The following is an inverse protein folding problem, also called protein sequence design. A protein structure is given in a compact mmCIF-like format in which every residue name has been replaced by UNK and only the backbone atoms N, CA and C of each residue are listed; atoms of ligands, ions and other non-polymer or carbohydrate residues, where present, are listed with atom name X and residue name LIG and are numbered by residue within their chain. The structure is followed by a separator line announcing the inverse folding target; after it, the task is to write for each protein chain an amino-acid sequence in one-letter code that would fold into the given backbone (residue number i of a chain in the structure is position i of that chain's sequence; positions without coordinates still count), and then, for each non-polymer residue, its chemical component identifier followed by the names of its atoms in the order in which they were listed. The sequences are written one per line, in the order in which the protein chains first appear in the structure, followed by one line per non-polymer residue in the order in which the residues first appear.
data_IF_157051256741
#
_entry.id   IF_157051256741
#
_cell.length_a   1.000
_cell.length_b   1.000
_cell.length_c   1.000
_cell.angle_alpha   90.00
_cell.angle_beta   90.00
_cell.angle_gamma   90.00
#
_symmetry.space_group_name_H-M   'P 1'
#
loop_
_entity.id
_entity.type
_entity.pdbx_description
1 polymer ?
#
# COMPACT_ATOMS: atom_id res chain seq x y z
N UNK A 1 1.70 -1.86 -9.39
CA UNK A 1 0.97 -0.24 -9.67
C UNK A 1 2.11 0.09 -10.85
N UNK A 2 1.61 0.65 -11.63
CA UNK A 2 1.53 1.85 -12.80
C UNK A 2 0.96 2.81 -12.47
N UNK A 3 1.63 4.47 -11.93
CA UNK A 3 0.75 5.56 -11.30
C UNK A 3 -0.29 5.88 -12.50
N UNK A 4 -1.53 5.40 -12.11
CA UNK A 4 -2.76 5.53 -13.01
C UNK A 4 -3.22 7.04 -13.10
N UNK A 5 -3.81 7.90 -13.72
CA UNK A 5 -4.35 8.65 -14.30
C UNK A 5 -5.04 9.80 -13.07
N UNK A 6 -4.40 11.21 -12.73
CA UNK A 6 -4.98 12.02 -11.92
C UNK A 6 -7.16 12.64 -11.99
N UNK A 7 -7.85 12.39 -11.14
CA UNK A 7 -8.84 13.55 -11.14
C UNK A 7 -9.24 13.38 -9.83
N UNK A 8 -8.59 15.10 -9.21
CA UNK A 8 -8.86 16.32 -7.95
C UNK A 8 -8.98 15.40 -6.50
N UNK A 9 -9.40 13.87 -6.45
CA UNK A 9 -9.80 13.87 -4.68
C UNK A 9 -8.30 12.61 -4.76
N UNK A 10 -7.47 12.90 -5.32
CA UNK A 10 -6.20 12.15 -4.95
C UNK A 10 -4.91 12.85 -4.49
N UNK A 11 -4.92 13.78 -3.86
CA UNK A 11 -3.43 14.17 -3.51
C UNK A 11 -3.23 13.92 -2.49
N UNK A 12 -3.61 13.09 -1.37
CA UNK A 12 -3.22 12.86 -0.22
C UNK A 12 -3.11 11.51 -0.08
N UNK A 13 -3.62 10.67 -1.28
CA UNK A 13 -3.14 9.02 -1.85
C UNK A 13 -2.00 9.41 -2.70
N UNK A 14 -1.24 10.52 -3.13
CA UNK A 14 -0.68 10.48 -3.79
C UNK A 14 1.05 10.63 -3.46
N UNK A 15 1.05 9.94 -1.76
CA UNK A 15 2.18 9.64 -1.17
C UNK A 15 2.96 8.51 -1.58
N UNK A 16 2.57 7.75 -2.63
CA UNK A 16 2.98 6.73 -3.10
C UNK A 16 3.99 7.14 -4.73
N UNK A 17 4.04 8.33 -4.82
CA UNK A 17 4.36 8.67 -6.05
C UNK A 17 6.05 8.11 -6.21
N UNK A 18 6.36 7.91 -7.45
CA UNK A 18 7.41 7.46 -8.26
C UNK A 18 7.65 8.68 -9.20
N UNK A 19 8.02 9.93 -8.98
CA UNK A 19 8.12 10.98 -9.64
C UNK A 19 8.64 11.77 -9.40
N UNK A 20 9.23 13.18 -10.54
CA UNK A 20 10.34 14.45 -10.26
C UNK A 20 11.34 13.78 -9.51
N UNK A 21 12.19 12.95 -9.14
CA UNK A 21 13.05 12.43 -8.49
C UNK A 21 12.50 12.21 -7.14
N UNK A 22 11.48 12.62 -6.72
CA UNK A 22 10.99 12.03 -5.13
C UNK A 22 10.26 10.94 -5.47
N UNK A 23 10.53 10.10 -3.88
CA UNK A 23 10.02 8.78 -3.63
C UNK A 23 9.32 9.02 -2.29
N UNK A 24 7.65 8.79 -1.80
CA UNK A 24 7.23 9.24 -0.36
C UNK A 24 7.81 10.52 0.17
N UNK A 25 7.45 11.63 -1.04
CA UNK A 25 7.30 12.79 -0.72
C UNK A 25 8.95 13.37 -0.70
N UNK A 26 9.90 12.16 -0.54
CA UNK A 26 11.40 12.86 -0.41
C UNK A 26 12.30 12.94 -1.62
N UNK A 27 13.23 13.68 -1.80
CA UNK A 27 13.85 13.69 -2.77
C UNK A 27 15.31 13.91 -2.77
N UNK A 28 15.98 12.83 -3.51
CA UNK A 28 17.62 12.25 -3.22
C UNK A 28 17.43 10.99 -2.61
N UNK A 29 16.33 10.34 -2.12
CA UNK A 29 15.97 9.01 -1.42
C UNK A 29 17.53 7.99 -1.52
N UNK A 30 17.57 7.61 -0.73
CA UNK A 30 18.26 6.16 -0.94
C UNK A 30 17.96 5.14 -0.60
N UNK A 31 18.53 3.77 -0.64
CA UNK A 31 18.47 2.36 -0.63
C UNK A 31 17.47 2.26 0.89
N UNK A 32 17.84 2.62 1.97
CA UNK A 32 17.00 2.29 2.93
C UNK A 32 15.87 3.13 3.09
N UNK A 33 15.83 4.06 2.70
CA UNK A 33 14.50 4.93 2.59
C UNK A 33 13.47 4.11 1.47
N UNK A 34 14.14 3.75 0.41
CA UNK A 34 13.15 3.14 -0.40
C UNK A 34 13.06 1.82 0.40
N UNK A 35 13.78 0.82 0.48
CA UNK A 35 13.43 -0.50 1.53
C UNK A 35 12.12 -0.09 2.03
N UNK A 36 12.41 0.92 3.36
CA UNK A 36 11.32 0.63 4.49
C UNK A 36 9.74 1.37 3.90
N UNK A 37 9.54 1.91 2.54
CA UNK A 37 8.33 2.08 2.03
C UNK A 37 7.85 0.65 1.12
N UNK A 38 9.25 0.23 0.48
CA UNK A 38 8.73 -1.16 -0.24
C UNK A 38 8.27 -1.88 0.54
N UNK A 39 8.81 -1.97 1.81
CA UNK A 39 7.98 -3.16 2.51
C UNK A 39 6.38 -2.89 2.81
N UNK A 40 5.99 -1.71 2.47
CA UNK A 40 4.64 -1.42 2.80
C UNK A 40 3.89 -1.33 1.71
N UNK A 41 4.28 -1.15 0.30
CA UNK A 41 3.65 -0.78 -0.44
C UNK A 41 3.79 -1.86 -2.05
N UNK A 42 4.72 -2.96 -1.85
CA UNK A 42 5.16 -4.10 -2.34
C UNK A 42 5.40 -3.63 -3.75
N UNK A 43 5.85 -2.34 -3.80
CA UNK A 43 5.66 -2.41 -5.48
C UNK A 43 6.88 -3.62 -6.23
N UNK A 44 5.89 -4.09 -7.40
CA UNK A 44 6.70 -4.89 -8.26
C UNK A 44 6.99 -4.28 -9.50
N UNK A 45 7.03 -3.12 -9.64
CA UNK A 45 7.82 -2.40 -10.83
C UNK A 45 8.11 -1.28 -10.63
N UNK A 46 8.91 -0.50 -11.70
CA UNK A 46 9.30 0.56 -11.30
C UNK A 46 9.70 1.13 -12.59
N UNK A 47 9.04 2.48 -13.12
CA UNK A 47 9.48 3.27 -14.06
C UNK A 47 9.83 4.43 -13.59
N UNK A 48 11.14 4.88 -14.07
CA UNK A 48 12.33 5.91 -13.51
C UNK A 48 12.79 6.68 -14.97
N UNK A 49 12.79 8.00 -14.61
CA UNK A 49 13.19 8.70 -16.15
C UNK A 49 14.37 9.81 -15.57
N UNK A 50 14.36 10.29 -14.42
CA UNK A 50 14.98 11.49 -13.55
C UNK A 50 16.70 9.93 -13.58
N UNK A 51 17.71 11.32 -13.84
CA UNK A 51 18.83 10.69 -13.50
C UNK A 51 19.16 9.96 -11.82
N UNK A 52 18.95 10.43 -11.14
CA UNK A 52 19.14 9.55 -10.13
C UNK A 52 18.31 8.78 -9.81
N UNK A 53 16.94 8.33 -9.98
CA UNK A 53 16.29 7.52 -10.20
C UNK A 53 16.80 6.39 -10.91
N UNK A 54 17.26 5.87 -12.48
CA UNK A 54 17.61 5.76 -12.93
C UNK A 54 19.22 5.61 -12.40
N UNK A 55 19.95 5.77 -11.95
CA UNK A 55 21.43 5.55 -11.07
C UNK A 55 20.95 4.59 -9.70
N UNK A 56 19.60 4.97 -9.34
CA UNK A 56 19.57 4.27 -8.26
C UNK A 56 19.31 2.66 -8.67
N UNK A 57 18.75 2.28 -9.47
CA UNK A 57 18.11 1.06 -10.15
C UNK A 57 19.35 0.56 -9.95
N UNK A 58 20.32 1.19 -11.46
CA UNK A 58 21.69 0.33 -11.88
C UNK A 58 22.47 -0.01 -10.78
N UNK A 59 22.43 1.20 -9.29
CA UNK A 59 23.44 0.52 -8.04
C UNK A 59 22.80 -0.40 -7.18
N UNK A 60 21.90 -0.69 -7.46
CA UNK A 60 21.27 -1.79 -6.48
C UNK A 60 20.47 -3.08 -6.90
N UNK A 61 21.20 -3.62 -8.30
CA UNK A 61 20.98 -4.74 -8.57
C UNK A 61 20.34 -6.02 -8.21
N UNK A 62 20.82 -6.28 -6.69
CA UNK A 62 20.25 -7.00 -5.76
C UNK A 62 18.59 -6.50 -4.86
N UNK A 63 18.04 -5.70 -5.60
CA UNK A 63 16.80 -5.09 -5.44
C UNK A 63 16.29 -4.42 -6.32
N UNK A 64 16.73 -4.11 -7.67
CA UNK A 64 16.00 -3.75 -8.52
C UNK A 64 16.45 -4.48 -9.65
N UNK A 65 15.97 -5.36 -10.67
CA UNK A 65 16.36 -5.67 -11.84
C UNK A 65 15.91 -4.65 -13.15
N UNK A 66 16.79 -4.34 -13.98
CA UNK A 66 16.77 -3.00 -15.13
C UNK A 66 16.30 -4.53 -15.96
N UNK A 67 14.89 -3.92 -16.47
CA UNK A 67 13.95 -5.06 -17.40
C UNK A 67 14.66 -4.24 -19.26
N UNK A 68 14.66 -3.00 -19.04
CA UNK A 68 14.37 -2.43 -20.17
C UNK A 68 15.33 -0.80 -20.02
N UNK A 69 15.82 -0.43 -20.62
CA UNK A 69 16.51 1.25 -20.73
C UNK A 69 16.62 1.83 -22.23
N UNK A 70 16.01 3.06 -22.32
CA UNK A 70 15.92 3.62 -23.64
C UNK A 70 17.18 4.97 -23.81
N UNK A 71 17.57 4.93 -22.61
CA UNK A 71 18.69 6.21 -22.62
C UNK A 71 17.62 7.35 -22.41
N UNK A 72 16.23 7.37 -21.53
CA UNK A 72 15.37 8.54 -21.29
C UNK A 72 14.93 7.48 -20.05
N UNK A 73 13.60 6.66 -20.28
CA UNK A 73 13.45 5.70 -19.17
C UNK A 73 13.96 4.65 -19.02
N UNK A 74 13.76 4.47 -17.97
CA UNK A 74 14.37 2.92 -17.22
C UNK A 74 13.05 2.08 -16.57
N UNK A 75 13.08 0.89 -17.26
CA UNK A 75 11.58 0.11 -16.17
C UNK A 75 12.28 -1.22 -15.57
N UNK A 76 12.33 -1.36 -14.75
CA UNK A 76 12.78 -2.30 -13.73
C UNK A 76 11.74 -2.86 -12.70
N UNK A 77 11.94 -4.25 -12.36
CA UNK A 77 11.45 -5.40 -10.96
C UNK A 77 12.06 -4.90 -10.36
N UNK A 78 10.99 -5.25 -9.41
CA UNK A 78 11.49 -4.83 -7.72
C UNK A 78 11.36 -6.51 -7.09
N UNK A 79 12.49 -6.79 -6.36
CA UNK A 79 12.52 -8.13 -5.15
C UNK A 79 12.44 -7.78 -3.94
N UNK A 80 12.14 -8.53 -3.48
CA UNK A 80 12.53 -8.72 -2.00
C UNK A 80 10.94 -8.21 -1.08
N UNK A 81 9.77 -7.80 -1.43
CA UNK A 81 8.81 -7.46 -0.66
C UNK A 81 7.88 -8.28 -0.88
N UNK A 82 6.87 -9.25 -0.32
CA UNK A 82 5.93 -10.25 -0.63
C UNK A 82 4.82 -10.20 0.47
N UNK A 83 4.04 -11.42 0.28
CA UNK A 83 2.71 -11.33 1.39
C UNK A 83 1.82 -9.69 1.30
N UNK A 84 0.70 -10.28 1.90
CA UNK A 84 -0.14 -9.27 2.25
C UNK A 84 -0.61 -8.54 3.32
N UNK A 85 0.53 -9.04 4.19
CA UNK A 85 0.64 -8.28 5.60
C UNK A 85 2.23 -7.70 6.06
N UNK A 86 1.89 -6.47 6.71
CA UNK A 86 3.40 -5.60 7.29
C UNK A 86 3.64 -6.49 7.75
N UNK A 87 3.15 -6.51 8.87
CA UNK A 87 3.66 -7.20 10.42
C UNK A 87 2.23 -8.11 10.91
N UNK A 88 2.87 -9.70 11.33
CA UNK A 88 2.54 -11.19 11.17
C UNK A 88 2.59 -11.46 9.84
N UNK A 89 1.52 -12.41 9.25
CA UNK A 89 1.04 -12.90 8.22
C UNK A 89 -0.67 -13.12 7.97
N UNK A 90 -0.64 -13.18 6.88
CA UNK A 90 -1.82 -12.76 6.48
C UNK A 90 -2.31 -13.53 4.82
N UNK A 91 -3.51 -14.24 4.56
CA UNK A 91 -3.52 -14.14 3.25
C UNK A 91 -4.87 -13.25 2.93
N UNK A 92 -5.37 -12.12 2.06
CA UNK A 92 -5.91 -11.48 1.72
C UNK A 92 -6.51 -11.72 -0.21
N UNK A 93 -7.92 -11.78 -0.08
CA UNK A 93 -8.30 -11.36 -1.68
C UNK A 93 -8.80 -10.39 -1.35
N UNK A 94 -8.35 -10.07 -2.46
CA UNK A 94 -9.39 -8.52 -2.44
C UNK A 94 -9.82 -8.12 -3.67
N UNK A 95 -11.42 -7.97 -3.72
CA UNK A 95 -12.46 -7.51 -4.72
C UNK A 95 -12.82 -5.98 -4.19
N UNK A 96 -13.53 -5.24 -5.42
CA UNK A 96 -14.43 -3.87 -5.11
C UNK A 96 -14.67 -3.88 -3.99
N UNK A 97 -14.50 -3.01 -2.63
CA UNK A 97 -15.29 -3.05 -1.69
C UNK A 97 -15.34 -4.15 -0.79
N UNK A 98 -14.36 -4.89 -0.69
CA UNK A 98 -14.33 -5.82 -0.11
C UNK A 98 -12.90 -6.72 0.00
N UNK A 99 -11.95 -7.00 1.26
CA UNK A 99 -11.19 -7.84 1.40
C UNK A 99 -11.78 -9.12 2.18
N UNK A 100 -11.13 -10.15 1.80
CA UNK A 100 -11.45 -11.43 2.96
C UNK A 100 -9.97 -12.02 3.03
N UNK A 101 -9.51 -12.17 4.55
CA UNK A 101 -8.50 -11.90 5.29
C UNK A 101 -8.54 -13.80 5.94
N UNK A 102 -7.71 -14.13 5.31
CA UNK A 102 -7.38 -15.95 5.89
C UNK A 102 -6.35 -15.86 6.76
N UNK A 103 -5.94 -17.13 7.16
CA UNK A 103 -4.53 -18.14 7.83
C UNK A 103 -3.57 -16.60 8.45
N UNK A 104 -4.72 -16.05 9.41
CA UNK A 104 -3.46 -14.74 10.03
C UNK A 104 -2.79 -15.50 10.92
N UNK A 105 -1.10 -15.06 11.00
CA UNK A 105 -0.60 -15.50 12.09
C UNK A 105 -0.33 -13.82 12.49
N UNK A 106 -0.82 -13.98 14.13
CA UNK A 106 -0.23 -12.86 14.55
C UNK A 106 1.25 -12.51 14.99
N UNK A 107 1.49 -11.22 15.08
CA UNK A 107 2.91 -11.06 15.89
C UNK A 107 2.92 -11.44 16.71
N UNK A 108 4.26 -11.22 17.60
CA UNK A 108 4.21 -10.86 19.26
C UNK A 108 3.14 -10.34 20.16
N UNK A 109 2.85 -9.28 19.57
CA UNK A 109 1.48 -8.42 20.49
C UNK A 109 0.23 -8.65 19.87
N UNK A 110 0.24 -10.11 18.96
CA UNK A 110 -1.33 -10.69 19.21
C UNK A 110 -2.00 -10.01 17.11
N UNK A 111 -1.22 -9.34 16.54
CA UNK A 111 -1.91 -8.52 15.92
C UNK A 111 -1.53 -9.16 14.66
N UNK A 112 -2.31 -8.16 13.31
CA UNK A 112 -1.80 -8.46 11.84
C UNK A 112 -1.78 -7.12 11.68
N UNK A 113 -1.19 -6.89 10.97
CA UNK A 113 -1.06 -5.32 10.04
C UNK A 113 -1.00 -5.33 8.39
N UNK A 114 -2.16 -5.65 7.73
CA UNK A 114 -2.48 -5.21 6.54
C UNK A 114 -2.01 -4.74 5.95
N UNK A 115 -1.45 -4.79 4.51
CA UNK A 115 -1.39 -3.97 3.30
C UNK A 115 -2.10 -3.13 2.75
N UNK A 116 -3.13 -3.23 3.23
CA UNK A 116 -4.22 -2.01 3.07
C UNK A 116 -4.71 -1.03 4.11
N UNK A 117 -4.90 0.15 3.25
CA UNK A 117 -5.39 1.23 4.22
C UNK A 117 -7.11 0.93 4.97
N UNK A 118 -7.03 1.66 6.12
CA UNK A 118 -8.32 1.65 6.44
C UNK A 118 -9.11 2.72 6.15
N UNK A 119 -10.27 2.64 6.30
CA UNK A 119 -11.21 3.76 5.99
C UNK A 119 -12.58 3.23 7.12
N UNK A 120 -13.19 4.40 7.33
CA UNK A 120 -13.73 4.44 9.12
C UNK A 120 -15.05 3.84 8.49
N UNK A 121 -15.63 3.88 7.38
CA UNK A 121 -16.55 3.18 6.67
C UNK A 121 -16.43 1.16 6.54
N UNK A 122 -14.91 1.10 7.01
CA UNK A 122 -14.81 -0.35 7.03
C UNK A 122 -15.59 -1.26 8.39
N UNK A 123 -16.66 -2.32 7.78
CA UNK A 123 -17.07 -3.11 8.82
C UNK A 123 -16.30 -4.69 8.93
N UNK A 124 -16.68 -4.95 9.52
CA UNK A 124 -15.73 -6.83 10.17
C UNK A 124 -16.80 -7.69 10.07
N UNK A 125 -16.78 -9.01 9.37
CA UNK A 125 -17.73 -10.07 9.31
C UNK A 125 -16.67 -11.34 9.38
N UNK A 126 -16.64 -12.25 10.63
CA UNK A 126 -17.45 -12.28 11.84
C UNK A 126 -16.95 -10.90 12.23
N UNK A 127 -17.47 -9.71 13.57
CA UNK A 127 -16.88 -9.20 14.03
C UNK A 127 -15.71 -9.17 14.52
N UNK A 128 -15.30 -8.78 14.62
CA UNK A 128 -13.36 -8.55 14.81
C UNK A 128 -12.71 -7.43 14.63
N UNK A 129 -12.26 -7.32 16.36
CA UNK A 129 -11.52 -5.84 16.47
C UNK A 129 -10.84 -5.75 15.64
N UNK A 130 -10.69 -4.53 14.86
CA UNK A 130 -9.66 -3.57 14.10
C UNK A 130 -9.50 -2.18 14.61
N UNK A 131 -7.91 -1.69 14.06
CA UNK A 131 -7.61 -0.24 14.84
C UNK A 131 -7.03 0.20 13.27
N UNK A 132 -6.84 1.47 13.19
CA UNK A 132 -6.22 2.22 11.84
C UNK A 132 -4.62 2.13 12.97
N UNK A 133 -3.88 2.22 12.08
CA UNK A 133 -2.21 2.51 12.45
C UNK A 133 -1.59 2.84 11.49
N UNK A 134 -0.77 4.26 11.77
CA UNK A 134 -0.15 4.94 11.03
C UNK A 134 1.07 4.12 10.69
N UNK A 135 2.06 3.96 9.71
CA UNK A 135 3.34 3.86 9.70
C UNK A 135 4.25 5.15 9.01
N UNK A 136 5.36 4.43 9.03
CA UNK A 136 6.35 5.36 8.86
C UNK A 136 5.56 7.07 8.61
N UNK A 137 5.81 7.95 7.46
CA UNK A 137 5.55 9.25 7.32
C UNK A 137 3.94 9.21 6.80
N UNK A 138 3.17 7.63 6.59
CA UNK A 138 2.30 7.82 5.63
C UNK A 138 1.36 8.33 6.30
N UNK A 139 0.61 9.23 5.32
CA UNK A 139 -0.49 10.23 5.49
C UNK A 139 -1.73 9.26 6.17
N UNK A 140 -2.20 7.91 5.07
CA UNK A 140 -3.35 7.09 5.28
C UNK A 140 -3.00 5.63 6.29
N UNK A 141 -4.00 5.83 7.53
CA UNK A 141 -3.41 4.45 8.06
C UNK A 141 -3.72 3.06 7.67
N UNK A 142 -2.62 2.46 7.71
CA UNK A 142 -2.89 0.85 7.39
C UNK A 142 -4.03 0.11 8.74
N UNK A 143 -4.35 -1.13 7.92
CA UNK A 143 -5.60 -2.24 8.89
C UNK A 143 -4.58 -3.05 10.01
N UNK A 144 -5.08 -2.93 11.49
CA UNK A 144 -4.43 -3.40 12.05
C UNK A 144 -5.50 -4.64 12.80
N UNK A 145 -5.15 -5.88 12.34
CA UNK A 145 -6.59 -6.84 12.51
C UNK A 145 -5.79 -7.12 14.50
N UNK A 146 -6.92 -7.96 15.11
CA UNK A 146 -6.93 -8.63 16.10
C UNK A 146 -7.60 -10.03 16.26
N UNK A 147 -7.16 -10.95 15.12
CA UNK A 147 -7.52 -11.73 14.69
C UNK A 147 -7.90 -13.08 16.53
N UNK A 148 -9.36 -13.52 16.16
CA UNK A 148 -9.49 -14.61 16.69
C UNK A 148 -9.82 -15.65 16.55
N UNK A 149 -9.32 -16.19 15.41
CA UNK A 149 -9.02 -17.23 14.64
C UNK A 149 -10.30 -17.38 13.04
N UNK A 150 -9.92 -18.28 12.51
CA UNK A 150 -10.70 -18.19 10.99
C UNK A 150 -10.81 -17.00 10.06
N UNK A 151 -11.59 -16.75 8.95
CA UNK A 151 -11.44 -16.37 8.18
C UNK A 151 -12.52 -14.86 8.64
N UNK A 152 -11.95 -13.60 7.98
CA UNK A 152 -12.59 -12.34 8.30
C UNK A 152 -12.76 -11.41 6.47
N UNK A 153 -13.79 -11.21 6.55
CA UNK A 153 -14.01 -10.35 5.71
C UNK A 153 -14.56 -8.76 6.35
N UNK A 154 -14.08 -7.53 5.47
CA UNK A 154 -13.64 -6.56 5.78
C UNK A 154 -14.42 -6.29 4.22
N UNK A 155 -15.36 -5.20 4.90
CA UNK A 155 -16.35 -4.36 3.87
C UNK A 155 -16.43 -3.36 4.24
N UNK A 156 -16.66 -2.33 2.60
CA UNK A 156 -16.94 -1.11 2.84
C UNK A 156 -18.02 -0.99 2.76
N UNK A 157 -18.77 -0.27 4.50
CA UNK A 157 -20.17 -0.02 4.27
C UNK A 157 -20.35 1.42 4.55
N UNK A 158 -20.63 2.34 3.18
CA UNK A 158 -21.38 3.62 3.33
C UNK A 158 -22.43 3.50 4.49
N UNK A 159 -22.81 4.47 5.27
CA UNK A 159 -24.39 4.78 5.79
C UNK A 159 -24.92 5.01 4.71
N UNK A 160 -26.65 4.79 4.84
CA UNK A 160 -27.43 5.35 3.80
C UNK A 160 -26.97 6.42 3.55
N UNK A 161 -27.63 7.16 2.62
CA UNK A 161 -27.74 8.19 1.96
C UNK A 161 -28.72 8.57 2.91
N UNK A 162 -28.40 9.84 3.88
CA UNK A 162 -29.75 10.50 4.73
C UNK A 162 -30.33 11.39 3.47
N UNK A 163 -31.04 10.99 2.76
CA UNK A 163 -31.65 11.25 1.43
C UNK A 163 -31.82 13.01 1.76
N UNK A 164 -31.02 13.01 0.31
CA UNK A 164 -31.28 14.92 -0.09
C UNK A 164 -33.30 14.26 -0.04
N UNK A 165 -33.76 15.23 0.71
CA UNK A 165 -35.27 15.67 0.81
C UNK A 165 -35.15 16.45 -0.98
N UNK A 166 -36.57 15.72 -1.37
CA UNK A 166 -37.05 16.87 -2.35
C UNK A 166 -36.99 18.55 -1.94
N UNK A 167 -36.49 18.64 -2.92
CA UNK A 167 -36.07 20.51 -2.58
C UNK A 167 -37.16 20.79 -2.78
N UNK A 168 -37.06 22.11 -1.35
CA UNK A 168 -37.32 23.25 -1.15
C UNK A 168 -36.95 24.06 -1.83
#
# INVERSE_FOLDING_TARGET
MIGGPYLHASLVTNFTQFGEGKLFGESKWGRDHFKRYARLYRPSFMLCWSPWARGFCRSNPDLVEVLDDDGTLLFARVHGFAGDAIEGTAQVDASPGRLVVRDCQPGVDGTVVLRYHSVPCLRTEPPTRWDPVFLEQDPTPFIRLHPTGGSVALEIRFPPDKGRGPGN
#
